data_IF_826505842551
#
_entry.id   IF_826505842551
#
_cell.length_a   1.000
_cell.length_b   1.000
_cell.length_c   1.000
_cell.angle_alpha   90.00
_cell.angle_beta   90.00
_cell.angle_gamma   90.00
#
_symmetry.space_group_name_H-M   'P 1'
#
loop_
_entity.id
_entity.type
_entity.pdbx_description
1 polymer ?
#
# COMPACT_ATOMS: atom_id res chain seq x y z
N UNK A 1 -28.22 29.02 26.97
CA UNK A 1 -29.11 30.16 26.26
C UNK A 1 -28.15 30.45 25.29
N UNK A 2 -26.48 30.61 25.61
CA UNK A 2 -25.96 31.48 25.20
C UNK A 2 -25.26 31.39 23.45
N UNK A 3 -25.03 32.03 23.17
CA UNK A 3 -24.12 31.87 21.96
C UNK A 3 -22.68 31.75 21.74
N UNK A 4 -22.46 30.88 20.72
CA UNK A 4 -20.98 30.16 20.89
C UNK A 4 -20.84 29.84 19.41
N UNK A 5 -19.44 29.79 19.30
CA UNK A 5 -18.69 29.43 18.23
C UNK A 5 -17.21 28.22 18.33
N UNK A 6 -17.75 26.96 17.95
CA UNK A 6 -16.85 26.73 17.45
C UNK A 6 -16.12 25.93 16.45
N UNK A 7 -14.19 26.08 16.43
CA UNK A 7 -14.32 26.00 15.42
C UNK A 7 -14.46 27.18 14.25
N UNK A 8 -15.07 26.86 13.05
CA UNK A 8 -15.91 27.38 11.46
C UNK A 8 -17.36 27.28 11.95
N UNK A 9 -18.71 26.48 13.31
CA UNK A 9 -19.47 26.45 13.28
C UNK A 9 -19.72 27.65 14.51
N UNK A 10 -21.23 27.90 13.95
CA UNK A 10 -22.00 28.21 15.10
C UNK A 10 -23.19 27.40 15.46
N UNK A 11 -23.29 28.40 17.29
CA UNK A 11 -24.43 27.38 17.92
C UNK A 11 -24.82 28.51 19.18
N UNK A 12 -26.05 27.68 20.01
CA UNK A 12 -26.58 28.09 20.78
C UNK A 12 -26.88 27.20 21.83
N UNK A 13 -26.16 26.91 22.88
CA UNK A 13 -26.62 26.45 24.20
C UNK A 13 -28.02 26.00 24.25
N UNK A 14 -28.33 24.65 24.34
CA UNK A 14 -29.30 23.82 24.41
C UNK A 14 -29.45 23.10 25.51
N UNK A 15 -28.26 22.82 25.92
CA UNK A 15 -28.39 21.72 27.12
C UNK A 15 -26.85 21.73 27.76
N UNK A 16 -26.35 21.61 28.88
CA UNK A 16 -24.90 21.30 29.14
C UNK A 16 -25.14 20.14 30.12
N UNK A 17 -24.09 19.27 29.75
CA UNK A 17 -24.05 18.01 30.90
C UNK A 17 -22.36 17.72 31.27
N UNK A 18 -22.27 17.03 32.77
CA UNK A 18 -21.29 17.30 33.43
C UNK A 18 -20.93 15.37 32.42
N UNK A 19 -19.73 15.60 33.48
CA UNK A 19 -18.68 14.39 33.13
C UNK A 19 -19.71 12.62 33.72
N UNK A 20 -20.62 13.00 34.22
CA UNK A 20 -21.60 11.88 35.22
C UNK A 20 -22.74 11.54 34.05
N UNK A 21 -23.27 12.73 32.82
CA UNK A 21 -24.05 12.76 32.00
C UNK A 21 -25.53 13.60 33.54
N UNK A 22 -25.40 14.46 33.89
CA UNK A 22 -26.24 15.27 34.51
C UNK A 22 -26.12 16.85 33.74
N UNK A 23 -27.28 16.86 34.04
CA UNK A 23 -27.85 18.68 33.11
C UNK A 23 -27.11 19.51 34.43
N UNK A 24 -26.60 20.10 33.76
CA UNK A 24 -25.97 21.65 34.50
C UNK A 24 -26.18 22.59 33.88
N UNK A 25 -26.43 23.81 35.06
CA UNK A 25 -27.03 25.13 34.41
C UNK A 25 -25.34 25.81 33.79
N UNK A 26 -24.63 25.43 34.06
CA UNK A 26 -23.64 26.75 34.03
C UNK A 26 -22.00 25.81 34.06
N UNK A 27 -20.67 25.50 33.38
CA UNK A 27 -20.00 25.46 33.18
C UNK A 27 -18.38 25.81 33.70
N UNK A 28 -17.98 25.83 34.73
CA UNK A 28 -17.15 26.47 35.48
C UNK A 28 -15.80 26.15 34.77
N UNK A 29 -14.29 26.97 34.94
CA UNK A 29 -13.16 26.59 34.44
C UNK A 29 -12.92 25.05 34.92
N UNK A 30 -12.19 24.66 34.10
CA UNK A 30 -11.34 22.80 33.90
C UNK A 30 -12.42 21.86 34.07
N UNK A 31 -13.87 22.20 33.61
CA UNK A 31 -14.81 21.76 34.16
C UNK A 31 -15.08 20.82 32.64
N UNK A 32 -15.00 19.34 32.65
CA UNK A 32 -15.24 18.97 31.34
C UNK A 32 -16.84 18.82 31.45
N UNK A 33 -17.36 19.14 29.85
CA UNK A 33 -18.93 19.43 29.78
C UNK A 33 -19.29 18.63 28.21
N UNK A 34 -20.24 18.17 28.14
CA UNK A 34 -21.03 18.28 26.78
C UNK A 34 -21.66 19.38 26.47
N UNK A 35 -21.64 19.70 25.44
CA UNK A 35 -22.78 20.91 24.84
C UNK A 35 -23.63 20.32 23.70
N UNK A 36 -24.75 20.68 24.07
CA UNK A 36 -26.26 20.49 23.04
C UNK A 36 -26.23 21.99 22.39
N UNK A 37 -26.21 22.06 20.66
CA UNK A 37 -26.71 23.03 19.89
C UNK A 37 -26.02 23.61 18.79
N UNK A 38 -24.78 23.08 18.52
CA UNK A 38 -24.08 23.05 17.79
C UNK A 38 -24.81 22.87 16.35
N UNK A 39 -24.57 24.11 14.98
CA UNK A 39 -25.12 23.89 13.75
C UNK A 39 -24.06 22.94 13.05
N UNK A 40 -22.94 22.14 13.44
CA UNK A 40 -21.91 21.27 12.53
C UNK A 40 -20.36 20.43 13.98
N UNK A 41 -19.90 19.76 13.31
CA UNK A 41 -19.36 19.28 13.81
C UNK A 41 -17.56 20.29 13.84
N UNK A 42 -17.11 20.64 14.88
CA UNK A 42 -15.85 21.14 14.98
C UNK A 42 -14.88 19.97 14.61
N UNK A 43 -13.66 20.10 14.36
CA UNK A 43 -12.45 19.55 14.81
C UNK A 43 -12.01 19.37 16.53
N UNK A 44 -11.32 18.40 16.70
CA UNK A 44 -10.55 18.24 17.93
C UNK A 44 -9.52 18.91 18.09
N UNK A 45 -9.28 20.14 18.91
CA UNK A 45 -8.60 21.11 19.23
C UNK A 45 -8.83 22.64 18.16
N UNK A 46 -10.26 22.48 17.93
CA UNK A 46 -11.03 23.57 17.30
C UNK A 46 -10.89 24.76 18.27
N UNK A 47 -11.02 25.86 18.49
CA UNK A 47 -10.75 26.92 19.65
C UNK A 47 -12.46 27.26 19.45
N UNK A 48 -13.07 27.13 20.74
CA UNK A 48 -14.14 27.67 21.28
C UNK A 48 -14.38 29.08 22.03
N UNK A 49 -15.35 29.51 21.40
CA UNK A 49 -15.64 31.28 22.06
C UNK A 49 -17.09 31.50 22.41
N UNK A 50 -17.17 31.68 23.64
CA UNK A 50 -18.84 32.38 23.37
C UNK A 50 -18.74 34.09 23.35
N UNK A 51 -19.65 34.31 22.68
CA UNK A 51 -20.70 35.62 21.97
C UNK A 51 -21.20 36.30 22.56
N UNK A 52 -21.58 37.55 22.56
CA UNK A 52 -22.93 38.39 23.01
C UNK A 52 -23.99 38.06 22.68
N UNK A 53 -24.05 37.58 21.49
CA UNK A 53 -25.04 37.32 20.62
C UNK A 53 -24.93 36.55 19.02
N UNK A 54 -26.23 35.93 19.32
CA UNK A 54 -25.80 35.12 17.76
C UNK A 54 -25.70 35.56 16.50
N UNK A 55 -26.33 36.75 16.22
CA UNK A 55 -25.83 37.51 14.91
C UNK A 55 -24.05 37.50 14.84
N UNK A 56 -23.56 37.97 15.94
CA UNK A 56 -21.89 37.90 15.89
C UNK A 56 -21.13 36.41 15.90
N UNK A 57 -21.63 35.61 16.24
CA UNK A 57 -21.48 34.32 15.88
C UNK A 57 -21.61 34.03 14.81
N UNK A 58 -22.73 34.30 14.21
CA UNK A 58 -23.09 33.34 12.77
C UNK A 58 -21.99 34.72 12.01
N UNK A 59 -21.52 35.56 12.25
CA UNK A 59 -20.53 36.30 11.36
C UNK A 59 -19.21 35.65 11.42
N UNK A 60 -18.70 35.69 12.59
CA UNK A 60 -17.41 34.77 12.83
C UNK A 60 -17.46 33.17 12.02
N UNK A 61 -18.35 32.67 12.49
CA UNK A 61 -18.39 31.47 12.02
C UNK A 61 -18.75 31.28 10.13
N UNK A 62 -19.22 32.43 9.49
CA UNK A 62 -19.33 32.46 8.46
C UNK A 62 -17.66 32.81 8.03
N UNK A 63 -17.41 33.72 8.07
CA UNK A 63 -16.25 34.30 7.39
C UNK A 63 -14.60 33.11 8.10
N UNK A 64 -14.88 32.47 9.00
CA UNK A 64 -14.32 31.34 9.02
C UNK A 64 -14.31 30.06 8.46
N UNK A 65 -15.28 30.07 7.83
CA UNK A 65 -15.67 29.08 6.79
C UNK A 65 -15.13 29.67 5.51
N UNK A 66 -15.26 31.08 5.04
CA UNK A 66 -14.72 31.11 3.62
C UNK A 66 -13.38 31.23 4.27
N UNK A 67 -12.47 31.56 5.07
CA UNK A 67 -11.09 31.33 4.89
C UNK A 67 -10.89 30.11 4.89
N UNK A 68 -11.34 29.10 5.58
CA UNK A 68 -11.27 27.90 5.18
C UNK A 68 -11.21 27.15 4.07
N UNK A 69 -12.36 27.76 3.24
CA UNK A 69 -12.77 27.37 1.91
C UNK A 69 -11.44 27.75 1.26
N UNK A 70 -11.02 28.66 1.03
CA UNK A 70 -9.62 29.44 0.21
C UNK A 70 -8.65 28.74 0.58
N UNK A 71 -8.24 28.36 2.22
CA UNK A 71 -7.47 27.69 2.03
C UNK A 71 -7.20 26.35 1.87
N UNK A 72 -8.36 25.46 1.40
CA UNK A 72 -8.34 24.10 1.12
C UNK A 72 -8.56 24.44 -0.54
N UNK A 73 -9.20 25.39 -1.48
CA UNK A 73 -8.48 25.64 -2.32
C UNK A 73 -7.26 25.85 -2.91
N UNK A 74 -6.11 26.76 -1.88
CA UNK A 74 -4.87 26.91 -2.13
C UNK A 74 -4.56 25.57 -2.28
N UNK A 75 -4.57 24.40 -1.46
CA UNK A 75 -4.06 23.56 -1.45
C UNK A 75 -4.46 22.09 -1.97
N UNK A 76 -5.47 22.32 -3.21
CA UNK A 76 -5.49 22.02 -3.90
C UNK A 76 -4.10 21.68 -5.32
N UNK A 77 -3.63 20.96 -4.95
CA UNK A 77 -2.27 21.01 -6.38
C UNK A 77 -2.51 20.86 -7.75
N UNK A 78 -2.23 21.65 -7.64
CA UNK A 78 -3.20 21.68 -9.38
C UNK A 78 -1.78 21.09 -10.31
N UNK A 79 -2.21 20.24 -10.86
CA UNK A 79 -1.93 19.22 -11.63
C UNK A 79 -1.02 20.03 -13.17
N UNK A 80 0.03 20.60 -12.98
CA UNK A 80 0.52 21.26 -13.87
C UNK A 80 1.38 20.49 -14.44
N UNK A 81 1.29 21.14 -16.35
CA UNK A 81 2.67 20.23 -17.05
C UNK A 81 4.18 19.81 -16.28
N UNK A 82 4.50 20.90 -15.81
CA UNK A 82 5.56 20.24 -15.26
C UNK A 82 5.61 19.33 -14.32
N UNK A 83 4.50 19.32 -13.24
CA UNK A 83 4.59 18.17 -12.42
C UNK A 83 3.90 16.99 -12.79
N UNK A 84 3.23 16.93 -13.95
CA UNK A 84 3.49 16.03 -14.62
C UNK A 84 4.58 14.89 -14.84
N UNK A 85 5.89 15.63 -15.30
CA UNK A 85 7.02 15.13 -15.96
C UNK A 85 7.87 14.61 -14.51
N UNK A 86 7.50 15.15 -13.55
CA UNK A 86 8.23 14.84 -12.24
C UNK A 86 7.46 13.73 -11.65
N UNK A 87 5.89 13.36 -12.01
CA UNK A 87 4.96 12.50 -11.42
C UNK A 87 5.29 11.11 -12.61
N UNK A 88 5.85 11.10 -13.72
CA UNK A 88 6.27 10.15 -15.03
C UNK A 88 7.50 9.39 -14.11
N UNK A 89 8.48 10.32 -13.55
CA UNK A 89 9.61 9.97 -13.00
C UNK A 89 10.00 9.19 -11.70
N UNK A 90 8.74 9.67 -11.26
CA UNK A 90 8.35 8.80 -9.90
C UNK A 90 8.22 7.16 -9.87
N UNK A 91 7.50 7.06 -11.22
CA UNK A 91 6.83 5.51 -11.38
C UNK A 91 5.25 5.50 -11.25
N UNK A 92 4.33 4.44 -12.05
CA UNK A 92 3.25 4.28 -11.29
C UNK A 92 3.20 4.06 -9.32
N UNK A 93 2.64 5.21 -9.44
CA UNK A 93 2.13 4.96 -7.55
C UNK A 93 1.24 4.09 -7.93
N UNK A 94 0.78 3.09 -7.39
CA UNK A 94 -0.75 2.59 -7.23
C UNK A 94 -1.48 3.38 -5.89
N UNK A 95 -2.78 3.66 -6.01
CA UNK A 95 -3.66 4.47 -5.25
C UNK A 95 -4.99 3.67 -4.47
N UNK A 96 -4.34 3.59 -3.11
CA UNK A 96 -5.80 3.13 -2.38
C UNK A 96 -6.82 3.80 -1.75
N UNK A 97 -7.91 3.95 -2.47
CA UNK A 97 -8.86 5.30 -2.09
C UNK A 97 -9.72 4.51 -0.94
N UNK A 98 -10.00 5.58 0.00
CA UNK A 98 -10.73 4.95 0.88
C UNK A 98 -11.84 5.98 1.51
N UNK A 99 -13.02 5.57 1.73
CA UNK A 99 -13.64 6.39 2.17
C UNK A 99 -14.28 5.83 3.82
N UNK A 100 -14.11 6.83 4.58
CA UNK A 100 -14.88 6.28 6.16
C UNK A 100 -15.87 6.87 6.82
N UNK A 101 -16.08 6.27 7.07
CA UNK A 101 -17.25 6.56 7.94
C UNK A 101 -17.41 5.69 9.56
N UNK A 102 -17.80 6.28 10.94
CA UNK A 102 -17.74 6.58 11.86
C UNK A 102 -18.84 7.08 12.92
N UNK A 103 -18.51 6.11 14.01
CA UNK A 103 -19.66 6.81 14.73
C UNK A 103 -19.73 8.20 15.19
N UNK A 104 -18.59 8.82 15.55
CA UNK A 104 -18.30 10.11 16.48
C UNK A 104 -16.96 10.66 15.14
N UNK A 105 -17.10 11.76 15.34
CA UNK A 105 -15.93 12.34 14.76
C UNK A 105 -14.49 12.37 15.04
N UNK A 106 -14.07 11.84 16.17
CA UNK A 106 -12.87 11.30 17.42
C UNK A 106 -12.23 9.78 16.69
N UNK A 107 -13.33 9.22 16.37
CA UNK A 107 -13.23 8.04 15.68
C UNK A 107 -12.62 7.93 14.18
N UNK A 108 -13.16 8.85 13.53
CA UNK A 108 -12.89 8.72 11.81
C UNK A 108 -11.18 9.81 11.94
N UNK A 109 -11.30 10.47 12.67
CA UNK A 109 -10.00 11.31 12.59
C UNK A 109 -8.53 10.01 13.13
N UNK A 110 -9.20 9.26 14.28
CA UNK A 110 -8.14 8.46 14.93
C UNK A 110 -7.59 7.55 13.89
N UNK A 111 -8.78 6.49 13.04
CA UNK A 111 -8.90 5.62 11.87
C UNK A 111 -7.94 6.31 10.52
N UNK A 112 -8.82 7.99 10.60
CA UNK A 112 -7.72 8.44 9.95
C UNK A 112 -5.99 8.66 9.52
N UNK A 113 -6.26 8.93 10.75
CA UNK A 113 -4.69 9.74 10.86
C UNK A 113 -3.74 7.95 11.33
N UNK A 114 -4.75 7.04 11.57
CA UNK A 114 -3.56 5.43 11.74
C UNK A 114 -3.34 4.97 10.11
N UNK A 115 -4.66 5.32 9.40
CA UNK A 115 -4.52 4.67 8.03
C UNK A 115 -3.49 5.88 7.30
N UNK A 116 -3.64 6.81 7.34
CA UNK A 116 -2.13 7.67 6.66
C UNK A 116 -1.19 7.24 6.45
N UNK A 117 -0.68 6.74 7.45
CA UNK A 117 1.04 6.25 8.12
C UNK A 117 1.05 4.77 7.41
N UNK A 118 0.20 4.39 7.09
CA UNK A 118 0.29 2.75 5.75
C UNK A 118 1.36 3.38 4.65
N UNK A 119 1.07 4.89 4.09
CA UNK A 119 1.41 5.07 3.11
C UNK A 119 2.99 5.23 2.60
N UNK A 120 3.29 4.28 1.38
CA UNK A 120 4.43 4.01 1.37
C UNK A 120 5.06 4.94 -0.72
N UNK A 121 6.01 5.15 -0.50
CA UNK A 121 6.29 5.56 -1.96
C UNK A 121 5.74 4.86 -2.91
N UNK A 122 5.10 3.33 -3.38
CA UNK A 122 4.61 2.92 -4.43
C UNK A 122 3.24 2.22 -4.03
N UNK A 123 2.70 2.79 -3.01
CA UNK A 123 1.07 2.55 -2.62
C UNK A 123 1.15 4.03 -1.91
N UNK A 124 0.41 4.80 -1.90
CA UNK A 124 -0.41 5.91 -1.17
C UNK A 124 -1.65 5.51 -0.92
N UNK A 125 -2.11 5.88 0.40
CA UNK A 125 -3.45 5.36 0.73
C UNK A 125 -4.08 6.89 0.75
N UNK A 126 -5.08 6.77 0.01
CA UNK A 126 -5.78 8.65 0.10
C UNK A 126 -7.05 8.61 0.34
N UNK A 127 -7.47 9.05 1.46
CA UNK A 127 -8.57 9.07 2.02
C UNK A 127 -9.60 10.36 1.34
N UNK A 128 -10.16 10.35 0.31
CA UNK A 128 -11.21 10.43 -0.41
C UNK A 128 -12.67 11.29 0.47
N UNK A 129 -13.24 10.39 1.27
CA UNK A 129 -13.87 11.39 2.26
C UNK A 129 -14.06 10.84 3.43
N UNK A 130 -14.17 11.33 4.65
CA UNK A 130 -14.44 11.41 5.93
C UNK A 130 -15.22 11.93 6.88
N UNK A 131 -16.18 11.12 7.02
CA UNK A 131 -17.60 11.66 7.78
C UNK A 131 -17.68 11.09 9.17
N UNK A 132 -18.40 11.43 10.42
CA UNK A 132 -19.68 10.73 10.86
C UNK A 132 -20.90 10.36 10.48
N UNK A 133 -21.46 9.23 11.18
CA UNK A 133 -22.76 9.12 10.46
C UNK A 133 -22.68 7.40 9.88
N UNK A 134 -23.98 7.21 9.86
CA UNK A 134 -24.14 6.16 8.76
C UNK A 134 -23.80 5.79 7.26
N UNK A 135 -23.28 5.10 6.72
CA UNK A 135 -23.18 4.64 5.42
C UNK A 135 -23.95 5.46 4.62
N UNK A 136 -24.33 5.99 3.91
CA UNK A 136 -25.23 6.45 2.79
C UNK A 136 -25.18 6.24 1.56
N UNK A 137 -26.03 6.45 0.44
CA UNK A 137 -26.14 6.21 -0.78
C UNK A 137 -25.25 6.81 -1.45
N UNK A 138 -24.96 8.13 -1.05
CA UNK A 138 -24.12 9.24 -1.70
C UNK A 138 -22.47 9.03 -1.55
N UNK A 139 -22.18 8.27 -0.24
CA UNK A 139 -20.84 7.76 -0.17
C UNK A 139 -20.80 5.90 -1.03
N UNK A 140 -21.43 5.72 -1.36
CA UNK A 140 -21.28 4.30 -2.45
C UNK A 140 -21.26 4.82 -3.48
N UNK A 141 -22.45 6.07 -4.15
CA UNK A 141 -21.67 6.48 -5.55
C UNK A 141 -20.22 7.39 -5.56
N UNK A 142 -19.83 7.56 -4.47
CA UNK A 142 -19.11 8.12 -4.49
C UNK A 142 -17.63 7.11 -4.74
N UNK A 143 -17.88 6.03 -4.16
CA UNK A 143 -16.86 4.97 -4.25
C UNK A 143 -16.87 4.17 -5.34
N UNK A 144 -18.31 3.95 -5.97
CA UNK A 144 -18.39 3.33 -7.42
C UNK A 144 -17.83 4.43 -8.30
N UNK A 145 -17.60 5.94 -8.10
CA UNK A 145 -16.64 6.79 -9.65
C UNK A 145 -15.40 5.85 -9.53
N UNK A 146 -14.77 5.27 -8.79
CA UNK A 146 -13.69 4.72 -8.87
C UNK A 146 -13.49 3.27 -8.70
N UNK A 147 -13.01 2.86 -9.59
CA UNK A 147 -12.81 1.45 -9.28
C UNK A 147 -12.07 0.51 -7.98
N UNK A 148 -10.83 1.35 -7.68
CA UNK A 148 -10.18 0.95 -6.23
C UNK A 148 -10.71 1.81 -5.11
N UNK A 149 -11.74 2.14 -4.93
CA UNK A 149 -12.20 2.84 -3.92
C UNK A 149 -12.83 1.82 -2.97
N UNK A 150 -12.59 1.66 -1.29
CA UNK A 150 -13.44 0.81 -0.56
C UNK A 150 -13.72 2.05 0.91
N UNK A 151 -14.84 1.24 0.93
CA UNK A 151 -15.59 1.95 2.29
C UNK A 151 -15.72 1.37 3.57
N UNK A 152 -15.08 2.34 4.59
CA UNK A 152 -14.54 1.30 5.76
C UNK A 152 -15.67 2.21 6.70
N UNK A 153 -16.29 1.52 7.14
CA UNK A 153 -17.52 1.82 8.86
C UNK A 153 -17.04 1.09 10.10
N UNK A 154 -16.84 2.49 10.73
CA UNK A 154 -15.81 2.07 11.77
C UNK A 154 -17.22 2.26 13.03
N UNK A 155 -17.40 1.34 13.45
CA UNK A 155 -19.31 0.84 14.39
C UNK A 155 -20.33 1.60 13.90
N UNK A 156 -20.24 1.76 12.61
CA UNK A 156 -21.46 2.41 11.86
C UNK A 156 -22.32 1.07 10.63
N UNK A 157 -23.07 0.96 10.12
CA UNK A 157 -23.66 0.16 9.61
C UNK A 157 -24.14 0.73 7.81
N UNK A 158 -24.09 0.76 6.98
CA UNK A 158 -25.10 1.08 5.06
C UNK A 158 -26.21 1.10 6.13
N UNK A 159 -27.10 1.93 5.35
CA UNK A 159 -28.46 2.29 5.38
C UNK A 159 -28.97 1.10 4.23
N UNK A 160 -30.17 0.62 4.69
CA UNK A 160 -30.58 -0.48 3.73
C UNK A 160 -30.66 -0.45 1.86
N UNK A 161 -30.83 1.38 1.92
CA UNK A 161 -30.71 1.30 0.15
C UNK A 161 -29.13 1.54 -0.20
N UNK A 162 -28.14 1.98 0.58
CA UNK A 162 -26.59 1.94 0.57
C UNK A 162 -25.95 0.72 0.51
N UNK A 163 -26.51 -0.44 1.01
CA UNK A 163 -26.37 -1.79 0.90
C UNK A 163 -26.61 -2.21 -0.24
N UNK A 164 -27.74 -2.10 -0.76
CA UNK A 164 -28.54 -2.85 -1.94
C UNK A 164 -27.39 -1.86 -3.27
N UNK A 165 -27.26 -0.43 -3.35
CA UNK A 165 -26.37 0.07 -4.05
C UNK A 165 -25.08 -0.41 -4.20
N UNK A 166 -24.43 -1.07 -3.06
CA UNK A 166 -23.24 -1.11 -3.14
C UNK A 166 -22.79 -2.71 -3.64
N UNK A 167 -24.02 -3.58 -3.20
CA UNK A 167 -24.59 -5.07 -4.14
C UNK A 167 -24.18 -4.74 -5.56
N UNK A 168 -25.21 -3.86 -6.13
CA UNK A 168 -25.16 -3.16 -7.90
C UNK A 168 -23.85 -2.99 -7.94
N UNK A 169 -23.46 -2.06 -7.73
CA UNK A 169 -21.74 -1.41 -7.87
C UNK A 169 -21.08 -1.55 -7.59
N UNK A 170 -20.42 -3.12 -6.84
CA UNK A 170 -19.69 -4.34 -6.55
C UNK A 170 -18.67 -3.24 -5.61
N UNK A 171 -19.24 -2.41 -4.74
CA UNK A 171 -18.76 -1.68 -4.17
C UNK A 171 -18.00 -2.18 -3.18
N UNK A 172 -16.79 -2.38 -2.52
CA UNK A 172 -16.58 -2.55 -0.83
C UNK A 172 -16.68 -1.99 -0.06
N UNK A 173 -17.38 -2.44 1.13
CA UNK A 173 -17.98 -2.30 2.24
C UNK A 173 -17.29 -2.82 3.45
N UNK A 174 -16.14 -2.52 4.50
CA UNK A 174 -16.06 -2.94 5.20
C UNK A 174 -16.28 -2.80 6.62
N UNK A 175 -16.43 -3.70 7.59
CA UNK A 175 -16.77 -2.98 8.67
C UNK A 175 -15.99 -3.22 10.39
N UNK A 176 -15.79 -2.52 10.89
CA UNK A 176 -15.01 -2.85 12.13
C UNK A 176 -15.36 -2.12 13.51
N UNK A 177 -14.98 -2.52 14.56
CA UNK A 177 -15.03 -1.90 15.84
C UNK A 177 -13.87 -1.85 16.72
N UNK A 178 -12.90 -2.02 16.00
CA UNK A 178 -12.01 -2.38 16.95
C UNK A 178 -10.64 -1.49 15.98
N UNK A 179 -9.75 -0.47 15.62
CA UNK A 179 -9.14 0.24 14.93
C UNK A 179 -7.47 -0.53 14.44
N UNK A 180 -7.46 -1.36 15.52
CA UNK A 180 -6.20 -2.16 15.16
C UNK A 180 -6.35 -2.91 13.93
N UNK A 181 -7.73 -3.78 13.80
CA UNK A 181 -7.88 -4.99 13.07
C UNK A 181 -8.15 -4.26 11.33
N UNK A 182 -8.93 -2.57 11.96
CA UNK A 182 -8.90 -1.89 10.44
C UNK A 182 -7.26 -2.12 9.84
N UNK A 183 -6.58 -1.25 10.41
CA UNK A 183 -5.47 -1.12 10.18
C UNK A 183 -4.95 -2.17 9.39
N UNK A 184 -4.99 -3.18 9.87
CA UNK A 184 -4.30 -4.90 9.38
C UNK A 184 -4.94 -5.09 8.74
N UNK A 185 -6.09 -5.17 8.67
CA UNK A 185 -6.54 -5.45 7.16
C UNK A 185 -6.31 -4.86 6.01
N UNK A 186 -6.46 -3.31 6.10
CA UNK A 186 -5.86 -2.28 4.63
C UNK A 186 -4.29 -2.85 4.23
N UNK A 187 -3.28 -2.72 6.04
CA UNK A 187 -2.29 -2.94 5.72
C UNK A 187 -1.67 -4.21 4.26
N UNK A 188 -2.60 -5.35 4.74
CA UNK A 188 -2.55 -6.96 4.36
C UNK A 188 -3.41 -6.47 2.39
N UNK A 189 -4.31 -5.70 2.34
CA UNK A 189 -4.65 -5.32 1.06
C UNK A 189 -4.30 -4.47 0.27
N UNK A 190 -3.15 -3.19 0.91
CA UNK A 190 -2.15 -2.66 0.22
C UNK A 190 -0.61 -3.43 -0.19
N UNK A 191 -0.19 -4.64 0.75
CA UNK A 191 0.80 -5.60 0.42
C UNK A 191 0.30 -6.61 -0.47
N UNK A 192 -1.08 -6.98 -0.99
CA UNK A 192 -1.32 -7.81 -2.08
C UNK A 192 -1.56 -6.63 -3.71
N UNK A 193 -1.32 -5.31 -3.39
CA UNK A 193 -1.11 -4.73 -4.20
C UNK A 193 0.07 -4.46 -4.61
N UNK A 194 1.35 -4.52 -4.49
CA UNK A 194 2.99 -4.61 -4.10
C UNK A 194 2.55 -5.82 -5.27
N UNK A 195 3.77 -5.54 -6.24
CA UNK A 195 4.49 -6.06 -7.46
C UNK A 195 5.58 -7.12 -6.63
N UNK A 196 5.00 -8.52 -7.15
CA UNK A 196 5.73 -9.24 -6.08
C UNK A 196 7.52 -9.31 -6.40
N UNK A 197 8.19 -9.29 -5.42
CA UNK A 197 9.45 -9.49 -6.00
C UNK A 197 10.13 -11.03 -6.29
N UNK A 198 10.77 -10.73 -7.57
CA UNK A 198 11.36 -11.95 -8.05
C UNK A 198 12.51 -12.44 -7.63
N UNK A 199 12.82 -13.95 -6.85
CA UNK A 199 14.15 -14.20 -6.30
C UNK A 199 14.59 -15.36 -6.96
N UNK A 200 15.78 -15.34 -6.80
CA UNK A 200 16.08 -16.64 -7.42
C UNK A 200 16.26 -17.77 -6.46
N UNK A 201 15.91 -18.56 -6.81
CA UNK A 201 15.82 -19.78 -5.97
C UNK A 201 16.78 -21.31 -6.34
N UNK A 202 17.68 -21.49 -6.02
CA UNK A 202 18.27 -22.43 -6.12
C UNK A 202 17.89 -23.84 -6.46
N UNK A 203 16.81 -24.69 -6.89
CA UNK A 203 16.73 -26.10 -6.93
C UNK A 203 17.42 -27.27 -7.32
N UNK A 204 18.50 -26.63 -7.70
CA UNK A 204 19.07 -28.28 -8.37
C UNK A 204 20.17 -27.80 -7.91
N UNK A 205 21.48 -28.82 -8.00
CA UNK A 205 22.77 -28.43 -8.25
C UNK A 205 23.39 -30.08 -9.37
N UNK A 206 24.13 -29.55 -10.64
CA UNK A 206 24.40 -30.85 -11.42
C UNK A 206 25.79 -30.66 -11.64
N UNK A 207 26.77 -31.61 -11.89
CA UNK A 207 28.37 -31.45 -12.12
C UNK A 207 28.51 -31.95 -13.61
N UNK A 208 29.21 -31.06 -13.94
CA UNK A 208 29.47 -31.56 -15.80
C UNK A 208 30.50 -32.94 -15.23
N UNK A 209 30.39 -33.86 -16.33
CA UNK A 209 31.06 -34.92 -16.08
C UNK A 209 32.10 -35.22 -17.61
N UNK A 210 31.63 -34.67 -18.49
CA UNK A 210 31.77 -34.78 -20.10
C UNK A 210 31.26 -33.40 -20.47
N UNK A 211 32.21 -33.38 -21.94
CA UNK A 211 31.87 -32.47 -22.65
C UNK A 211 31.70 -32.85 -24.04
N UNK A 212 30.34 -32.77 -24.89
CA UNK A 212 30.47 -33.20 -26.14
C UNK A 212 30.46 -32.19 -26.84
N UNK A 213 31.18 -32.00 -27.90
CA UNK A 213 31.14 -30.76 -29.03
C UNK A 213 30.38 -31.31 -30.14
N UNK A 214 28.92 -30.93 -30.51
CA UNK A 214 28.44 -31.33 -31.03
C UNK A 214 28.56 -29.98 -32.88
N UNK A 215 28.95 -30.21 -33.43
CA UNK A 215 28.60 -29.56 -35.18
C UNK A 215 26.92 -29.11 -35.13
N UNK A 216 27.19 -27.45 -35.72
CA UNK A 216 25.85 -26.65 -35.16
C UNK A 216 25.45 -26.26 -33.95
N UNK A 217 25.04 -27.36 -32.56
CA UNK A 217 24.31 -26.93 -31.66
C UNK A 217 24.89 -26.46 -30.76
N UNK A 218 26.37 -26.30 -30.45
CA UNK A 218 27.28 -26.05 -29.84
C UNK A 218 27.94 -27.29 -28.82
N UNK A 219 27.97 -26.99 -27.68
CA UNK A 219 28.97 -27.91 -26.41
C UNK A 219 27.74 -28.20 -25.80
N UNK A 220 27.62 -29.46 -25.49
CA UNK A 220 26.38 -30.27 -24.89
C UNK A 220 27.25 -31.11 -23.55
N UNK A 221 26.63 -30.50 -22.27
CA UNK A 221 27.30 -30.88 -20.76
C UNK A 221 27.09 -32.23 -20.81
N UNK A 222 28.11 -33.44 -20.73
CA UNK A 222 27.26 -34.90 -19.80
C UNK A 222 27.52 -34.24 -18.63
N UNK A 223 26.42 -34.61 -17.75
CA UNK A 223 26.41 -34.33 -16.61
C UNK A 223 25.44 -34.83 -15.57
N UNK A 224 25.97 -34.86 -14.39
CA UNK A 224 24.93 -35.88 -13.34
C UNK A 224 24.19 -34.85 -12.34
N UNK A 225 23.34 -35.08 -12.02
CA UNK A 225 22.43 -34.07 -11.39
C UNK A 225 22.66 -34.50 -9.48
N UNK A 226 23.18 -33.70 -8.95
CA UNK A 226 23.81 -33.92 -7.77
C UNK A 226 22.72 -33.84 -6.74
N UNK A 227 21.63 -32.77 -6.76
CA UNK A 227 20.40 -32.68 -6.21
C UNK A 227 19.42 -32.10 -6.53
N UNK A 228 18.01 -32.10 -6.22
CA UNK A 228 16.99 -31.45 -6.70
C UNK A 228 16.79 -31.98 -7.94
N UNK A 229 16.13 -31.24 -8.69
CA UNK A 229 15.24 -31.75 -10.09
C UNK A 229 15.30 -30.91 -10.86
N UNK A 230 16.61 -30.80 -12.42
CA UNK A 230 16.60 -29.73 -13.50
C UNK A 230 15.39 -29.72 -14.65
N UNK A 231 14.82 -28.74 -14.20
CA UNK A 231 13.89 -28.45 -15.84
C UNK A 231 14.44 -27.75 -16.90
N UNK A 232 13.86 -28.17 -18.10
CA UNK A 232 14.03 -27.52 -19.77
C UNK A 232 13.75 -26.09 -19.93
N UNK A 233 13.09 -25.41 -18.98
CA UNK A 233 12.53 -24.01 -18.79
C UNK A 233 13.48 -23.47 -17.74
N UNK A 234 14.31 -24.45 -16.84
CA UNK A 234 14.93 -23.52 -15.76
C UNK A 234 16.36 -23.01 -16.14
N UNK A 235 16.91 -21.41 -15.53
CA UNK A 235 17.97 -20.78 -16.20
C UNK A 235 18.77 -21.85 -14.93
N UNK A 236 20.29 -21.32 -15.42
CA UNK A 236 21.52 -22.06 -14.75
C UNK A 236 22.54 -21.38 -14.84
N UNK A 237 23.24 -21.00 -13.04
CA UNK A 237 24.34 -20.71 -13.22
C UNK A 237 25.68 -21.50 -12.85
N UNK A 238 26.34 -20.86 -14.05
CA UNK A 238 27.88 -22.20 -14.41
C UNK A 238 28.94 -21.91 -13.27
N UNK A 239 29.19 -22.53 -12.88
CA UNK A 239 30.11 -22.09 -11.37
C UNK A 239 31.02 -22.99 -11.50
N UNK A 240 32.39 -22.12 -11.97
CA UNK A 240 34.04 -22.80 -12.10
C UNK A 240 34.62 -22.12 -11.00
N UNK A 241 35.46 -23.40 -10.32
CA UNK A 241 36.15 -22.65 -8.70
C UNK A 241 35.83 -21.72 -8.21
N UNK A 242 34.31 -21.79 -7.63
CA UNK A 242 33.43 -21.47 -6.89
C UNK A 242 32.95 -20.19 -7.30
N UNK A 243 33.15 -19.61 -9.02
CA UNK A 243 32.66 -18.38 -9.06
C UNK A 243 31.73 -18.49 -10.57
N UNK A 244 30.85 -17.57 -10.74
CA UNK A 244 29.67 -17.49 -11.32
C UNK A 244 30.65 -17.30 -12.83
N UNK A 245 30.71 -17.80 -13.93
CA UNK A 245 30.82 -17.46 -15.04
C UNK A 245 30.07 -17.20 -16.25
N UNK A 246 29.01 -18.17 -15.98
CA UNK A 246 28.10 -17.55 -17.13
C UNK A 246 26.50 -17.51 -16.26
N UNK A 247 25.27 -17.73 -16.63
CA UNK A 247 24.35 -17.46 -16.14
C UNK A 247 23.13 -17.45 -17.57
N UNK A 248 22.59 -18.74 -17.84
CA UNK A 248 21.93 -18.67 -19.27
C UNK A 248 20.78 -19.22 -18.97
N UNK A 249 19.92 -19.64 -19.85
CA UNK A 249 18.82 -20.64 -19.96
C UNK A 249 19.27 -21.77 -20.38
N UNK A 250 18.43 -22.97 -20.52
CA UNK A 250 18.81 -24.41 -20.73
C UNK A 250 18.36 -24.46 -22.39
N UNK A 251 19.12 -24.70 -23.48
CA UNK A 251 18.39 -24.84 -24.84
C UNK A 251 18.42 -26.06 -25.55
N UNK A 252 19.06 -27.35 -24.46
CA UNK A 252 18.30 -28.47 -24.47
C UNK A 252 18.52 -29.34 -23.28
N UNK A 253 17.80 -29.99 -22.69
CA UNK A 253 17.82 -31.36 -21.98
C UNK A 253 17.50 -32.80 -22.06
N UNK A 254 18.42 -33.12 -22.54
CA UNK A 254 18.17 -34.34 -22.93
C UNK A 254 18.65 -36.01 -21.71
N UNK A 255 18.37 -36.99 -21.83
CA UNK A 255 18.08 -38.19 -21.43
C UNK A 255 18.77 -39.11 -22.43
N UNK A 256 19.98 -40.07 -22.56
CA UNK A 256 20.44 -40.63 -23.28
C UNK A 256 20.42 -40.02 -25.35
N UNK A 257 19.24 -40.55 -25.64
CA UNK A 257 18.81 -39.35 -26.96
C UNK A 257 17.71 -39.55 -26.60
N UNK A 258 16.82 -39.19 -25.96
CA UNK A 258 15.22 -38.84 -25.85
C UNK A 258 15.29 -37.12 -25.42
N UNK A 259 14.58 -36.12 -25.95
CA UNK A 259 14.84 -34.84 -25.32
C UNK A 259 13.51 -34.91 -24.13
N UNK A 260 13.58 -34.47 -22.97
CA UNK A 260 12.89 -34.97 -21.63
C UNK A 260 12.46 -33.62 -21.16
N UNK A 261 11.45 -33.51 -20.07
CA UNK A 261 11.33 -32.03 -19.49
C UNK A 261 11.51 -31.77 -18.15
N UNK A 262 11.88 -32.77 -17.35
CA UNK A 262 12.86 -32.76 -16.37
C UNK A 262 13.72 -34.13 -15.59
N UNK A 263 14.79 -34.04 -15.17
CA UNK A 263 15.87 -34.97 -14.82
C UNK A 263 16.09 -34.75 -12.96
N UNK A 264 15.49 -35.87 -12.71
CA UNK A 264 15.72 -35.74 -10.94
C UNK A 264 17.27 -36.03 -10.42
N UNK A 265 17.64 -35.88 -9.56
CA UNK A 265 18.44 -36.44 -9.00
C UNK A 265 18.90 -37.68 -9.16
N UNK A 266 20.78 -37.78 -8.85
CA UNK A 266 20.94 -39.76 -9.02
C UNK A 266 20.92 -39.64 -10.86
N UNK A 267 20.38 -39.21 -11.71
CA UNK A 267 20.53 -39.56 -13.01
C UNK A 267 21.31 -38.59 -14.12
N UNK A 268 21.93 -39.26 -15.10
CA UNK A 268 22.94 -38.35 -16.10
C UNK A 268 21.87 -37.51 -16.77
N UNK A 269 22.42 -36.72 -17.68
CA UNK A 269 21.58 -36.05 -18.60
C UNK A 269 22.59 -34.85 -19.30
N UNK A 270 21.85 -35.05 -20.36
CA UNK A 270 22.75 -33.88 -21.33
C UNK A 270 22.17 -32.20 -21.58
N UNK A 271 23.13 -31.67 -21.56
CA UNK A 271 22.76 -30.22 -21.08
C UNK A 271 23.06 -29.20 -22.01
N UNK A 272 22.44 -28.81 -23.02
CA UNK A 272 22.94 -27.61 -23.80
C UNK A 272 22.63 -26.29 -23.18
N UNK A 273 23.19 -25.35 -22.75
CA UNK A 273 23.22 -24.12 -22.43
C UNK A 273 23.05 -22.45 -23.35
N UNK A 274 22.38 -22.21 -23.84
CA UNK A 274 22.12 -21.04 -24.21
C UNK A 274 23.07 -19.85 -24.77
N UNK A 275 23.62 -19.69 -25.68
CA UNK A 275 25.08 -19.12 -25.73
C UNK A 275 26.48 -18.98 -25.43
N UNK A 276 26.82 -20.26 -24.80
CA UNK A 276 27.55 -20.54 -23.86
C UNK A 276 28.04 -21.69 -24.25
N UNK A 277 29.26 -21.84 -24.74
CA UNK A 277 29.89 -22.71 -25.51
C UNK A 277 31.18 -23.56 -24.80
N UNK A 278 31.86 -22.77 -23.85
CA UNK A 278 32.62 -23.06 -22.81
C UNK A 278 32.59 -23.40 -21.82
N UNK A 279 31.72 -24.56 -21.99
CA UNK A 279 31.74 -25.93 -20.98
C UNK A 279 33.08 -26.51 -20.44
N UNK A 280 33.11 -27.04 -19.54
CA UNK A 280 34.46 -27.60 -19.06
C UNK A 280 33.90 -28.98 -17.92
N UNK A 281 35.01 -29.93 -17.69
CA UNK A 281 34.47 -30.97 -16.76
C UNK A 281 35.03 -30.41 -15.66
N UNK A 282 34.21 -30.54 -14.52
CA UNK A 282 34.55 -30.25 -13.22
C UNK A 282 33.70 -28.57 -13.00
N UNK A 283 32.91 -27.93 -14.11
CA UNK A 283 31.78 -27.08 -13.92
C UNK A 283 30.81 -27.56 -13.16
N UNK A 284 30.33 -26.84 -11.93
CA UNK A 284 28.53 -27.31 -11.81
C UNK A 284 27.68 -25.71 -11.79
N UNK A 285 26.85 -26.49 -12.35
CA UNK A 285 25.43 -25.81 -12.55
C UNK A 285 24.43 -26.22 -11.61
N UNK A 286 24.17 -24.56 -10.62
CA UNK A 286 23.17 -24.46 -10.07
C UNK A 286 22.18 -24.15 -11.13
N UNK A 287 20.78 -24.75 -10.88
CA UNK A 287 19.69 -24.80 -11.47
C UNK A 287 18.69 -23.81 -10.65
N UNK A 288 18.30 -23.08 -11.00
CA UNK A 288 17.78 -21.68 -10.68
C UNK A 288 16.37 -21.27 -10.73
N UNK A 289 15.12 -21.54 -10.17
CA UNK A 289 13.69 -20.80 -10.67
C UNK A 289 13.54 -19.34 -10.00
N UNK A 290 12.63 -18.56 -10.67
CA UNK A 290 12.54 -17.85 -10.55
C UNK A 290 11.20 -18.21 -9.82
N UNK A 291 11.19 -17.60 -8.43
CA UNK A 291 9.71 -17.78 -7.55
C UNK A 291 9.40 -16.30 -7.04
N UNK A 292 8.09 -15.60 -7.29
CA UNK A 292 7.56 -14.39 -7.02
C UNK A 292 6.99 -15.17 -5.93
N UNK A 293 7.96 -13.93 -4.71
CA UNK A 293 7.54 -13.92 -3.15
C UNK A 293 6.82 -12.35 -3.20
N UNK A 294 5.42 -12.79 -2.10
CA UNK A 294 4.97 -11.68 -2.20
C UNK A 294 6.30 -10.63 -1.01
N UNK A 295 5.79 -9.54 -1.22
CA UNK A 295 6.58 -8.00 -0.49
C UNK A 295 5.57 -7.63 0.59
N UNK A 296 6.33 -7.65 1.73
CA UNK A 296 5.04 -7.15 2.96
C UNK A 296 5.97 -5.38 3.11
N UNK A 297 5.05 -4.28 3.36
CA UNK A 297 4.75 -2.96 3.35
C UNK A 297 6.38 -2.45 4.27
N UNK A 298 6.97 -3.18 5.17
CA UNK A 298 7.73 -3.18 6.21
C UNK A 298 8.71 -3.26 5.38
N UNK A 299 9.31 -4.11 4.15
CA UNK A 299 10.24 -4.43 3.69
C UNK A 299 10.41 -3.52 2.61
N UNK A 300 9.24 -2.36 1.96
CA UNK A 300 9.65 -1.67 1.34
C UNK A 300 10.10 -0.10 1.70
N UNK A 301 9.53 0.10 3.20
CA UNK A 301 9.97 1.26 4.21
C UNK A 301 11.63 1.02 4.90
N UNK A 302 12.07 -0.37 4.45
CA UNK A 302 13.98 -0.38 4.99
C UNK A 302 14.37 -0.03 3.20
N UNK A 303 13.90 -0.34 2.47
CA UNK A 303 14.73 -0.40 1.02
C UNK A 303 14.36 1.65 0.71
N UNK A 304 13.35 1.88 0.98
CA UNK A 304 13.25 3.34 0.73
C UNK A 304 13.93 4.41 1.87
N UNK A 305 14.12 3.79 2.97
CA UNK A 305 15.12 4.42 3.81
C UNK A 305 16.76 3.33 3.37
N UNK A 306 17.06 3.23 2.95
CA UNK A 306 18.33 2.64 2.57
C UNK A 306 18.52 3.80 1.25
N UNK A 307 17.80 3.52 -0.02
CA UNK A 307 17.88 4.55 -0.96
C UNK A 307 17.96 6.06 -0.58
N UNK A 308 16.97 6.18 0.26
CA UNK A 308 17.32 8.01 0.80
C UNK A 308 18.36 8.31 1.60
N UNK A 309 19.42 7.29 2.10
CA UNK A 309 20.87 6.99 2.58
C UNK A 309 21.66 7.42 2.10
N UNK A 310 21.57 6.07 0.55
CA UNK A 310 22.91 6.55 -0.43
C UNK A 310 22.42 7.29 -1.40
N UNK A 311 21.17 8.21 -1.21
CA UNK A 311 21.16 9.23 -2.10
C UNK A 311 21.86 10.71 -1.38
N UNK A 312 21.71 10.71 -0.20
CA UNK A 312 22.37 11.74 0.61
C UNK A 312 23.88 11.27 0.57
N UNK A 313 24.42 10.19 0.42
CA UNK A 313 26.15 10.01 0.75
C UNK A 313 26.31 10.57 -0.94
N UNK A 314 25.14 10.46 -2.00
CA UNK A 314 25.68 11.19 -3.46
C UNK A 314 26.29 12.24 -3.24
N UNK A 315 25.04 12.79 -2.70
CA UNK A 315 25.34 14.26 -2.67
C UNK A 315 26.34 14.70 -2.20
N UNK A 316 26.36 14.19 -1.14
CA UNK A 316 27.74 14.41 0.07
C UNK A 316 29.13 14.89 -0.88
N UNK A 317 29.18 13.57 -1.95
CA UNK A 317 30.69 13.36 -2.73
C UNK A 317 30.60 14.14 -3.72
N UNK A 318 29.53 14.75 -3.85
CA UNK A 318 29.38 15.75 -5.09
C UNK A 318 29.44 17.09 -4.91
N UNK A 319 29.87 17.47 -3.68
CA UNK A 319 29.74 18.94 -2.94
C UNK A 319 31.26 18.85 -2.31
N UNK A 320 31.79 18.11 -2.26
CA UNK A 320 33.25 18.06 -2.06
C UNK A 320 34.44 18.04 -3.19
#
# INVERSE_FOLDING_TARGET
>A
GDPYVAGVYSGRVRAIFNDRGEKIEEATPSMPVEILGLEGMPNAGDPFQVTENERFARQISSKRQELKRFEDARNVKKVTLENLYSTIDEGEVTELKVIIKGDVQGSVEALKSSLEKLSTREIRLNVIHASAGAINDSDVMLAAADSNAIIIGFNVRPTPQAKLLAEQEKVDIRKYNIIYKAVEEIEQAMEGMLKPDIKEEVIGSVEVRDVIKVPKIGSIAGSYVLQGTIKRSSTVHVIREGIVVHSGKLASLRRFKDDVKEVAAGFECGIGIEDFADIKIGDQLEVIELVEVARKLKDSEKLDAKEAKESKEAKKDKAE
#
